data_IF_167721093249
#
_entry.id   IF_167721093249
#
_cell.length_a   1.000
_cell.length_b   1.000
_cell.length_c   1.000
_cell.angle_alpha   90.00
_cell.angle_beta   90.00
_cell.angle_gamma   90.00
#
_symmetry.space_group_name_H-M   'P 1'
#
loop_
_entity.id
_entity.type
_entity.pdbx_description
1 polymer ?
#
# COMPACT_ATOMS: atom_id res chain seq x y z
N UNK A 1 11.48 13.44 27.85
CA UNK A 1 12.17 12.95 26.73
C UNK A 1 13.18 13.61 26.57
N UNK A 2 14.32 13.02 25.50
CA UNK A 2 15.56 13.16 26.17
C UNK A 2 16.07 14.72 25.77
N UNK A 3 15.68 15.31 24.56
CA UNK A 3 16.31 16.42 23.68
C UNK A 3 15.90 17.89 24.18
N UNK A 4 15.23 18.29 25.20
CA UNK A 4 14.72 19.42 25.68
C UNK A 4 14.44 20.42 24.20
N UNK A 5 13.97 19.68 23.03
CA UNK A 5 14.16 20.81 21.67
C UNK A 5 12.15 19.82 21.47
N UNK A 6 11.44 20.48 20.70
CA UNK A 6 10.72 20.66 19.69
C UNK A 6 10.90 19.19 18.75
N UNK A 7 9.43 18.34 18.68
CA UNK A 7 10.15 17.11 18.02
C UNK A 7 8.69 17.09 16.90
N UNK A 8 8.85 17.00 15.55
CA UNK A 8 7.90 16.76 14.39
C UNK A 8 8.45 15.57 13.84
N UNK A 9 7.13 14.67 14.34
CA UNK A 9 6.88 13.08 13.48
C UNK A 9 6.27 13.35 12.73
N UNK A 10 6.24 12.56 11.55
CA UNK A 10 5.76 12.78 10.30
C UNK A 10 5.68 10.82 10.01
N UNK A 11 4.03 10.86 10.23
CA UNK A 11 4.10 9.53 9.48
C UNK A 11 4.19 9.40 7.91
N UNK A 12 5.13 8.70 7.29
CA UNK A 12 5.05 9.25 6.09
C UNK A 12 4.93 7.57 5.19
N UNK A 13 4.95 6.77 6.22
CA UNK A 13 4.54 5.42 5.41
C UNK A 13 3.89 4.35 6.24
N UNK A 14 2.72 3.77 6.26
CA UNK A 14 1.50 3.46 6.63
C UNK A 14 2.31 2.87 8.26
N UNK A 15 1.66 3.52 9.10
CA UNK A 15 2.02 3.07 10.66
C UNK A 15 1.99 1.94 11.04
N UNK A 16 0.87 1.36 9.96
CA UNK A 16 0.62 -0.35 10.19
C UNK A 16 1.96 -1.15 9.82
N UNK A 17 2.78 -0.48 9.60
CA UNK A 17 4.19 -1.67 9.10
C UNK A 17 4.60 -1.88 10.00
N UNK A 18 4.49 -1.70 11.65
CA UNK A 18 5.13 -1.87 12.88
C UNK A 18 4.36 -2.99 13.38
N UNK A 19 2.87 -3.32 13.09
CA UNK A 19 2.21 -3.98 13.44
C UNK A 19 2.34 -6.03 13.53
N UNK A 20 3.12 -6.27 12.47
CA UNK A 20 3.81 -7.30 12.02
C UNK A 20 4.82 -7.85 13.91
N UNK A 21 5.36 -6.75 14.49
CA UNK A 21 5.24 -7.60 15.77
C UNK A 21 4.64 -7.05 16.83
N UNK A 22 4.26 -7.35 17.97
CA UNK A 22 3.64 -7.03 19.01
C UNK A 22 4.00 -6.17 19.55
N UNK A 23 5.41 -6.45 20.08
CA UNK A 23 6.51 -5.65 20.78
C UNK A 23 6.69 -4.57 20.17
N UNK A 24 7.28 -4.49 18.92
CA UNK A 24 7.53 -2.90 18.47
C UNK A 24 6.15 -2.65 18.19
N UNK A 25 4.98 -2.82 17.95
CA UNK A 25 3.62 -2.33 18.04
C UNK A 25 3.71 -0.99 18.79
N UNK A 26 3.05 -2.31 20.10
CA UNK A 26 3.48 -1.54 21.58
C UNK A 26 4.04 -0.32 21.65
N UNK A 27 5.71 -0.48 22.20
CA UNK A 27 6.61 0.25 21.66
C UNK A 27 6.57 2.10 21.23
N UNK A 28 5.81 0.89 19.90
CA UNK A 28 6.04 2.17 18.74
C UNK A 28 4.62 3.60 19.35
N UNK A 29 3.87 2.92 19.90
CA UNK A 29 2.34 3.40 20.53
C UNK A 29 2.37 4.14 21.44
N UNK A 30 3.49 3.56 22.68
CA UNK A 30 3.76 3.99 23.54
C UNK A 30 4.56 5.37 23.26
N UNK A 31 5.74 5.05 22.48
CA UNK A 31 6.69 6.15 21.69
C UNK A 31 5.11 7.64 21.46
N UNK A 32 4.58 7.28 20.72
CA UNK A 32 4.01 8.25 20.00
C UNK A 32 2.91 9.30 21.17
N UNK A 33 2.28 8.68 22.35
CA UNK A 33 1.62 9.01 22.99
C UNK A 33 2.45 10.52 24.10
N UNK A 34 4.39 9.38 24.10
CA UNK A 34 4.62 10.50 24.65
C UNK A 34 5.24 11.14 24.30
N UNK A 35 5.35 11.64 22.78
CA UNK A 35 5.71 12.44 22.39
C UNK A 35 4.52 13.49 22.28
N UNK A 36 3.37 12.97 21.62
CA UNK A 36 2.66 13.71 21.70
C UNK A 36 1.78 14.62 23.10
N UNK A 37 1.98 14.09 24.20
CA UNK A 37 2.04 14.17 25.96
C UNK A 37 2.36 15.71 26.07
N UNK A 38 3.32 16.51 25.30
CA UNK A 38 4.20 17.59 25.33
C UNK A 38 4.06 18.61 23.95
N UNK A 39 3.35 19.76 24.38
CA UNK A 39 2.65 20.45 23.41
C UNK A 39 3.36 21.13 22.22
N UNK A 40 4.38 21.27 23.13
CA UNK A 40 5.88 21.30 21.95
C UNK A 40 6.35 20.75 20.50
N UNK A 41 5.26 19.44 20.94
CA UNK A 41 5.89 18.42 19.72
C UNK A 41 4.45 18.25 18.73
N UNK A 42 4.89 18.12 17.80
CA UNK A 42 3.84 17.85 16.30
C UNK A 42 3.83 16.27 16.15
N UNK A 43 2.53 15.56 16.25
CA UNK A 43 2.50 14.66 15.13
C UNK A 43 1.60 14.61 14.16
N UNK A 44 2.01 14.24 12.91
CA UNK A 44 1.68 14.61 11.54
C UNK A 44 1.66 13.34 10.82
N UNK A 45 0.98 13.20 9.63
CA UNK A 45 0.55 11.99 8.72
C UNK A 45 0.58 12.51 7.46
N UNK A 46 1.06 12.03 6.55
CA UNK A 46 0.79 12.33 5.19
C UNK A 46 -0.37 11.47 4.27
N UNK A 47 -0.87 11.15 4.91
CA UNK A 47 -2.30 10.31 4.10
C UNK A 47 -3.03 10.39 5.44
N UNK A 48 -4.74 10.63 4.88
CA UNK A 48 -5.44 10.24 5.91
C UNK A 48 -6.24 9.54 6.74
N UNK A 49 -5.47 7.93 5.82
CA UNK A 49 -5.24 6.52 6.35
C UNK A 49 -4.64 6.76 7.76
N UNK A 50 -3.19 6.93 7.70
CA UNK A 50 -2.60 7.39 8.71
C UNK A 50 -3.04 8.20 10.18
N UNK A 51 -3.70 9.14 9.59
CA UNK A 51 -4.26 10.45 10.55
C UNK A 51 -5.21 9.59 11.17
N UNK A 52 -6.06 9.23 10.77
CA UNK A 52 -7.24 8.00 11.76
C UNK A 52 -6.70 7.04 12.13
N UNK A 53 -5.19 6.36 11.97
CA UNK A 53 -4.77 5.19 12.52
C UNK A 53 -4.03 5.83 13.55
N UNK A 54 -3.36 6.82 13.89
CA UNK A 54 -2.82 7.34 14.41
C UNK A 54 -3.76 7.04 15.78
N UNK A 55 -5.02 7.97 15.06
CA UNK A 55 -6.29 8.73 16.61
C UNK A 55 -6.65 7.24 17.00
N UNK A 56 -6.67 6.51 15.97
CA UNK A 56 -7.68 4.96 16.54
C UNK A 56 -6.67 3.91 17.35
N UNK A 57 -5.26 4.49 17.40
CA UNK A 57 -4.39 3.28 18.27
C UNK A 57 -3.81 3.90 19.18
N UNK A 58 -3.35 5.10 19.11
CA UNK A 58 -2.40 6.04 19.72
C UNK A 58 -3.60 7.16 20.49
N UNK A 59 -4.86 7.78 20.14
CA UNK A 59 -5.30 8.54 20.50
C UNK A 59 -4.78 9.90 20.24
N UNK A 60 -4.24 10.09 19.73
CA UNK A 60 -3.78 11.54 18.94
C UNK A 60 -3.74 11.78 18.15
N UNK A 61 -4.17 13.11 17.75
CA UNK A 61 -4.96 13.77 17.06
C UNK A 61 -3.46 14.33 16.14
N UNK A 62 -3.76 13.40 14.86
CA UNK A 62 -2.26 13.61 13.80
C UNK A 62 -2.50 15.17 12.95
N UNK A 63 -1.86 15.93 13.12
CA UNK A 63 -1.74 17.08 11.87
C UNK A 63 -1.95 16.55 10.84
N UNK A 64 -2.51 16.02 9.33
CA UNK A 64 -2.42 15.78 8.14
C UNK A 64 -1.77 17.09 7.22
N UNK A 65 -0.38 16.63 7.06
CA UNK A 65 -0.30 17.01 5.75
C UNK A 65 0.23 16.38 4.31
N UNK A 66 -0.43 17.05 3.45
CA UNK A 66 -0.76 16.22 2.48
C UNK A 66 0.69 16.42 1.56
N UNK A 67 0.99 15.22 0.99
CA UNK A 67 1.77 14.69 0.16
C UNK A 67 2.02 15.97 -1.05
N UNK A 68 2.71 17.00 -1.07
CA UNK A 68 2.93 17.99 -2.20
C UNK A 68 3.95 17.37 -3.37
N UNK A 69 2.57 16.47 -4.25
CA UNK A 69 3.34 15.64 -5.66
C UNK A 69 2.92 16.63 -7.04
N UNK A 70 3.32 17.80 -6.93
CA UNK A 70 3.17 18.98 -7.78
C UNK A 70 3.77 18.65 -9.03
N UNK A 71 5.30 18.05 -8.85
CA UNK A 71 6.40 17.99 -9.68
C UNK A 71 5.85 16.73 -10.47
N UNK A 72 5.38 15.54 -10.10
CA UNK A 72 4.73 14.46 -11.03
C UNK A 72 3.58 14.74 -11.76
N UNK A 73 2.67 15.94 -11.10
CA UNK A 73 1.16 16.57 -11.41
C UNK A 73 1.15 16.93 -12.82
N UNK A 74 2.84 17.88 -12.75
CA UNK A 74 2.84 18.13 -14.02
C UNK A 74 3.87 17.66 -15.12
N UNK A 75 4.13 16.82 -14.88
CA UNK A 75 5.22 16.08 -15.49
C UNK A 75 4.22 14.78 -16.78
N UNK A 76 3.70 13.63 -15.65
CA UNK A 76 2.79 12.77 -15.64
C UNK A 76 2.30 12.64 -16.16
N UNK A 77 1.65 12.05 -17.28
CA UNK A 77 0.57 12.29 -18.15
C UNK A 77 0.52 10.43 -17.40
N UNK A 78 -1.09 10.30 -16.77
CA UNK A 78 -1.77 8.96 -16.55
C UNK A 78 -2.32 8.30 -18.04
N UNK A 79 -1.22 7.54 -18.43
CA UNK A 79 -1.85 6.73 -19.56
C UNK A 79 -2.21 5.60 -20.34
N UNK A 80 -3.01 5.19 -18.83
CA UNK A 80 -2.78 3.43 -18.58
C UNK A 80 -3.55 2.73 -19.75
N UNK A 81 -2.94 1.50 -20.37
CA UNK A 81 -3.42 0.73 -21.31
C UNK A 81 -4.03 -0.29 -21.07
N UNK A 82 -5.33 -0.48 -21.10
CA UNK A 82 -6.48 -1.10 -20.34
C UNK A 82 -5.81 -2.67 -20.93
N UNK A 83 -5.68 -3.08 -21.90
CA UNK A 83 -5.15 -4.58 -22.51
C UNK A 83 -4.28 -5.31 -21.67
N UNK A 84 -3.13 -4.40 -21.06
CA UNK A 84 -2.49 -5.19 -19.86
C UNK A 84 -2.85 -5.44 -18.68
N UNK A 85 -3.19 -6.38 -18.10
CA UNK A 85 -3.69 -6.51 -16.71
C UNK A 85 -2.46 -6.84 -16.22
N UNK A 86 -2.57 -5.56 -14.92
CA UNK A 86 -1.23 -4.78 -14.19
C UNK A 86 -1.80 -6.49 -12.79
N UNK A 87 -0.91 -7.08 -12.53
CA UNK A 87 -0.98 -8.17 -11.32
C UNK A 87 -0.20 -7.51 -10.41
N UNK A 88 -1.14 -7.23 -9.44
CA UNK A 88 -0.50 -6.36 -8.14
C UNK A 88 -0.47 -7.21 -6.90
N UNK A 89 0.61 -8.17 -6.55
CA UNK A 89 0.86 -9.16 -5.35
C UNK A 89 1.98 -8.29 -4.05
N UNK A 90 1.25 -8.27 -3.13
CA UNK A 90 2.25 -7.68 -2.09
C UNK A 90 2.58 -8.84 -1.41
N UNK A 91 3.80 -8.82 -1.59
CA UNK A 91 5.36 -8.89 -1.57
C UNK A 91 6.04 -9.27 0.39
N UNK A 92 6.03 -9.72 1.15
CA UNK A 92 6.62 -9.61 2.26
C UNK A 92 7.85 -11.15 2.40
N UNK A 93 8.99 -11.14 1.91
CA UNK A 93 9.95 -12.15 2.74
C UNK A 93 10.28 -13.15 1.55
N UNK A 94 9.56 -13.27 0.73
CA UNK A 94 9.87 -14.64 -0.50
C UNK A 94 9.49 -14.12 -1.74
N UNK A 95 10.61 -13.80 -2.63
CA UNK A 95 9.75 -13.04 -3.95
C UNK A 95 10.02 -14.58 -4.64
N UNK A 96 11.20 -15.08 -4.60
CA UNK A 96 10.97 -16.42 -5.30
C UNK A 96 9.66 -17.48 -5.39
N UNK A 97 9.42 -17.44 -4.47
CA UNK A 97 7.95 -18.11 -4.88
C UNK A 97 6.70 -17.51 -5.26
N UNK A 98 6.54 -16.45 -4.69
CA UNK A 98 5.87 -15.62 -5.24
C UNK A 98 6.13 -15.32 -7.96
N UNK A 99 7.23 -15.32 -8.02
CA UNK A 99 7.42 -15.02 -8.77
C UNK A 99 7.12 -16.51 -9.76
N UNK A 100 7.55 -18.34 -8.91
CA UNK A 100 6.82 -19.09 -9.65
C UNK A 100 5.74 -19.32 -9.45
N UNK A 101 4.77 -19.10 -8.82
CA UNK A 101 2.88 -18.67 -8.54
C UNK A 101 2.71 -17.76 -10.09
N UNK A 102 3.04 -17.12 -9.64
CA UNK A 102 2.80 -15.67 -11.02
C UNK A 102 3.41 -16.38 -12.43
N UNK A 103 3.83 -16.80 -12.58
CA UNK A 103 4.69 -17.47 -13.83
C UNK A 103 3.95 -18.62 -13.99
N UNK A 104 2.92 -19.52 -12.76
CA UNK A 104 2.27 -20.65 -13.08
C UNK A 104 0.94 -20.23 -13.55
N UNK A 105 0.58 -18.81 -12.99
CA UNK A 105 -0.76 -18.49 -13.24
C UNK A 105 -0.61 -17.79 -14.53
N UNK A 106 0.40 -17.39 -15.04
CA UNK A 106 0.04 -16.91 -16.51
C UNK A 106 0.18 -17.89 -17.68
N UNK A 107 0.62 -18.59 -17.08
CA UNK A 107 1.29 -19.93 -17.67
C UNK A 107 -0.52 -20.63 -18.24
N UNK A 108 -1.12 -21.00 -17.14
CA UNK A 108 -2.77 -21.23 -17.12
C UNK A 108 -3.54 -20.45 -17.84
N UNK A 109 -3.53 -19.06 -17.66
CA UNK A 109 -4.49 -18.35 -18.37
C UNK A 109 -3.83 -18.06 -19.92
N UNK A 110 -2.68 -18.61 -20.10
CA UNK A 110 -2.50 -18.31 -22.19
C UNK A 110 -2.66 -19.45 -22.20
N UNK A 111 -2.54 -20.78 -21.81
CA UNK A 111 -3.15 -22.58 -22.26
C UNK A 111 -4.58 -22.05 -22.10
N UNK A 112 -5.54 -21.26 -21.42
CA UNK A 112 -7.15 -21.51 -21.36
C UNK A 112 -7.52 -20.13 -22.54
N UNK A 113 -6.89 -19.16 -22.92
CA UNK A 113 -6.79 -18.36 -24.13
C UNK A 113 -6.71 -19.27 -25.37
N UNK A 114 -5.98 -20.08 -25.60
CA UNK A 114 -5.40 -20.96 -26.43
C UNK A 114 -6.34 -21.96 -26.84
N UNK A 115 -7.53 -22.59 -26.35
CA UNK A 115 -8.19 -23.67 -26.01
C UNK A 115 -9.73 -22.88 -26.43
N UNK A 116 -9.85 -21.91 -25.88
CA UNK A 116 -11.26 -20.65 -26.01
C UNK A 116 -11.33 -20.18 -27.77
N UNK A 117 -10.52 -20.50 -28.55
CA UNK A 117 -10.00 -20.32 -29.68
C UNK A 117 -11.14 -20.99 -30.76
N UNK A 118 -11.29 -22.32 -30.53
CA UNK A 118 -12.12 -23.54 -31.17
C UNK A 118 -13.58 -23.65 -31.11
N UNK A 119 -14.45 -23.29 -30.73
CA UNK A 119 -15.31 -22.95 -30.24
C UNK A 119 -16.76 -22.42 -30.96
N UNK A 120 -15.99 -21.90 -32.13
CA UNK A 120 -16.50 -21.06 -33.21
C UNK A 120 -17.25 -21.06 -34.47
N UNK A 121 -16.80 -22.47 -34.94
CA UNK A 121 -17.34 -22.96 -36.32
C UNK A 121 -17.75 -24.35 -36.66
N UNK A 122 -18.89 -24.91 -35.72
CA UNK A 122 -19.49 -25.81 -36.36
C UNK A 122 -21.05 -25.88 -36.36
N UNK A 123 -21.45 -25.05 -36.48
CA UNK A 123 -22.66 -24.64 -36.91
C UNK A 123 -23.98 -24.15 -38.07
N UNK A 124 -23.50 -24.76 -39.49
CA UNK A 124 -24.41 -24.35 -40.97
C UNK A 124 -24.56 -25.21 -41.56
N UNK A 125 -25.14 -26.29 -41.62
CA UNK A 125 -25.46 -27.67 -42.61
C UNK A 125 -26.57 -28.04 -41.75
N UNK A 126 -27.72 -27.85 -42.02
CA UNK A 126 -29.33 -28.80 -41.83
C UNK A 126 -29.74 -28.31 -43.22
N UNK A 127 -29.64 -29.27 -44.19
CA UNK A 127 -30.65 -29.76 -45.38
C UNK A 127 -30.62 -30.81 -45.37
#
# INVERSE_FOLDING_TARGET
MPFNKSMLVIASVNLELARENAQRWSEWISSLRAIASQPTNVVAANNKYDAEYIRYFAGVEAVYVPSYCGYAALSAQYAPRVERPILLARNHHNPSSLYEELRAAAAQEARAATFGGELGQLGDGCR
#
